data_IF_463659667776
#
_entry.id   IF_463659667776
#
_cell.length_a   1.000
_cell.length_b   1.000
_cell.length_c   1.000
_cell.angle_alpha   90.00
_cell.angle_beta   90.00
_cell.angle_gamma   90.00
#
_symmetry.space_group_name_H-M   'P 1'
#
loop_
_entity.id
_entity.type
_entity.pdbx_description
1 polymer ?
#
# COMPACT_ATOMS: atom_id res chain seq x y z
N UNK A 1 -6.47 -31.15 12.78
CA UNK A 1 -5.88 -29.42 12.97
C UNK A 1 -7.61 -29.02 13.51
N UNK A 2 -7.34 -28.36 14.88
CA UNK A 2 -8.64 -28.51 15.64
C UNK A 2 -8.76 -26.85 15.04
N UNK A 3 -10.26 -26.97 14.53
CA UNK A 3 -10.84 -25.53 14.15
C UNK A 3 -10.87 -25.02 15.11
N UNK A 4 -10.27 -23.93 15.08
CA UNK A 4 -10.59 -22.55 16.09
C UNK A 4 -11.63 -21.99 15.87
N UNK A 5 -12.39 -21.65 17.25
CA UNK A 5 -13.56 -20.97 17.46
C UNK A 5 -13.72 -19.99 18.70
N UNK A 6 -14.89 -19.11 18.08
CA UNK A 6 -14.91 -17.69 19.40
C UNK A 6 -15.99 -18.39 20.02
N UNK A 7 -15.90 -18.34 21.32
CA UNK A 7 -16.32 -18.48 23.03
C UNK A 7 -17.31 -17.16 23.26
N UNK A 8 -18.41 -17.37 22.73
CA UNK A 8 -19.37 -16.51 23.26
C UNK A 8 -20.04 -16.68 24.33
N UNK A 9 -19.85 -15.26 25.45
CA UNK A 9 -20.61 -15.30 26.73
C UNK A 9 -21.69 -14.18 27.15
N UNK A 10 -22.47 -14.18 27.55
CA UNK A 10 -23.43 -13.63 27.72
C UNK A 10 -24.23 -13.35 29.24
N UNK A 11 -24.51 -12.55 29.85
CA UNK A 11 -25.35 -12.80 31.32
C UNK A 11 -27.53 -12.40 30.89
N UNK A 12 -27.88 -13.68 31.74
CA UNK A 12 -29.38 -13.40 31.81
C UNK A 12 -29.73 -13.09 32.71
N UNK A 13 -30.11 -11.38 32.67
CA UNK A 13 -31.11 -10.88 33.53
C UNK A 13 -32.30 -10.74 33.51
N UNK A 14 -33.43 -11.15 34.42
CA UNK A 14 -34.86 -11.55 34.26
C UNK A 14 -35.45 -11.27 36.16
N UNK A 15 -36.65 -10.84 35.83
CA UNK A 15 -37.34 -10.77 37.16
C UNK A 15 -38.82 -12.12 36.78
N UNK A 16 -39.17 -13.14 37.44
CA UNK A 16 -39.69 -13.34 37.21
C UNK A 16 -40.61 -13.75 39.12
N UNK A 17 -41.94 -13.64 38.88
CA UNK A 17 -42.67 -14.19 40.16
C UNK A 17 -42.94 -15.54 40.32
N UNK A 18 -42.49 -16.46 38.96
CA UNK A 18 -42.19 -17.70 39.33
C UNK A 18 -41.50 -18.56 38.71
N UNK A 19 -40.70 -19.62 39.26
CA UNK A 19 -39.61 -20.53 39.14
C UNK A 19 -39.42 -20.72 37.32
N UNK A 20 -38.27 -20.50 36.85
CA UNK A 20 -38.39 -20.60 35.51
C UNK A 20 -38.43 -22.19 35.39
N UNK A 21 -39.00 -22.64 34.16
CA UNK A 21 -38.76 -23.94 34.27
C UNK A 21 -37.56 -24.94 32.99
N UNK A 22 -37.61 -23.41 32.03
CA UNK A 22 -36.83 -23.81 30.94
C UNK A 22 -35.60 -22.89 30.10
N UNK A 23 -35.05 -22.67 29.23
CA UNK A 23 -33.76 -21.57 28.63
C UNK A 23 -33.29 -22.05 27.28
N UNK A 24 -33.81 -21.30 26.22
CA UNK A 24 -33.00 -22.06 24.78
C UNK A 24 -32.70 -20.59 24.53
N UNK A 25 -31.36 -20.58 23.94
CA UNK A 25 -30.74 -19.78 22.96
C UNK A 25 -30.93 -20.29 21.56
N UNK A 26 -31.12 -19.30 20.38
CA UNK A 26 -31.37 -19.23 19.28
C UNK A 26 -30.65 -18.40 18.22
N UNK A 27 -29.48 -18.70 17.40
CA UNK A 27 -28.32 -17.92 16.79
C UNK A 27 -27.93 -18.32 15.60
N UNK A 28 -28.60 -17.13 14.79
CA UNK A 28 -27.85 -16.85 13.27
C UNK A 28 -27.41 -16.04 12.75
N UNK A 29 -26.75 -16.13 11.44
CA UNK A 29 -26.19 -14.86 10.62
C UNK A 29 -27.12 -14.09 10.48
N UNK A 30 -27.05 -12.51 10.84
CA UNK A 30 -28.45 -12.03 10.84
C UNK A 30 -28.29 -11.39 9.02
N UNK A 31 -29.88 -11.64 8.66
CA UNK A 31 -30.20 -11.74 7.85
C UNK A 31 -29.84 -13.01 6.60
N UNK A 32 -29.68 -13.63 7.16
CA UNK A 32 -29.37 -14.90 6.81
C UNK A 32 -30.74 -15.81 6.43
N UNK A 33 -30.72 -16.53 5.51
CA UNK A 33 -31.89 -17.56 4.78
C UNK A 33 -31.63 -18.60 5.75
N UNK A 34 -30.62 -19.02 6.56
CA UNK A 34 -29.96 -20.21 7.30
C UNK A 34 -31.49 -20.16 8.66
N UNK A 35 -31.89 -21.23 8.78
CA UNK A 35 -32.34 -21.40 10.40
C UNK A 35 -31.62 -20.94 11.46
N UNK A 36 -32.32 -20.54 12.63
CA UNK A 36 -31.38 -20.58 13.85
C UNK A 36 -30.99 -21.80 14.13
N UNK A 37 -29.42 -21.89 14.58
CA UNK A 37 -29.09 -22.97 15.33
C UNK A 37 -29.52 -22.70 17.15
N UNK A 38 -30.09 -23.50 17.59
CA UNK A 38 -30.96 -24.25 18.47
C UNK A 38 -30.02 -24.80 19.56
N UNK A 39 -30.07 -23.60 20.82
CA UNK A 39 -28.84 -24.18 21.77
C UNK A 39 -30.01 -24.35 23.34
N UNK A 40 -30.00 -25.35 23.76
CA UNK A 40 -30.80 -25.45 25.06
C UNK A 40 -29.52 -25.08 26.14
N UNK A 41 -30.56 -24.34 27.44
CA UNK A 41 -29.30 -23.55 28.37
C UNK A 41 -29.71 -24.79 29.47
N UNK A 42 -28.46 -25.45 29.66
CA UNK A 42 -29.10 -26.89 30.93
C UNK A 42 -27.93 -26.71 31.47
N UNK A 43 -28.00 -26.53 32.95
CA UNK A 43 -29.09 -26.27 33.81
C UNK A 43 -30.10 -24.64 33.80
N UNK A 44 -31.24 -24.94 33.96
CA UNK A 44 -32.00 -23.41 33.61
C UNK A 44 -31.06 -22.14 34.97
N UNK A 45 -30.87 -21.69 34.08
CA UNK A 45 -30.28 -20.50 34.33
C UNK A 45 -30.82 -19.30 35.68
N UNK A 46 -30.42 -19.26 36.95
CA UNK A 46 -30.18 -18.25 37.43
C UNK A 46 -30.65 -16.46 37.43
N UNK A 47 -30.73 -15.86 37.88
CA UNK A 47 -31.15 -14.53 37.41
C UNK A 47 -29.43 -13.84 37.53
N UNK A 48 -28.95 -13.54 36.27
CA UNK A 48 -27.51 -12.84 36.10
C UNK A 48 -26.50 -14.31 36.21
N UNK A 49 -26.83 -15.35 35.67
CA UNK A 49 -25.98 -16.29 35.05
C UNK A 49 -25.64 -16.06 33.91
N UNK A 50 -24.02 -16.18 33.93
CA UNK A 50 -23.12 -16.09 32.65
C UNK A 50 -23.35 -17.56 31.94
N UNK A 51 -23.82 -17.51 30.32
CA UNK A 51 -24.15 -18.55 29.87
C UNK A 51 -23.12 -18.31 28.31
N UNK A 52 -22.41 -19.69 28.02
CA UNK A 52 -21.88 -19.59 27.02
C UNK A 52 -22.21 -20.50 26.01
N UNK A 53 -22.02 -19.99 24.90
CA UNK A 53 -22.88 -20.70 23.76
C UNK A 53 -21.84 -21.52 22.96
N UNK A 54 -21.83 -22.43 22.58
CA UNK A 54 -20.80 -23.69 21.40
C UNK A 54 -20.30 -22.35 20.53
N UNK A 55 -19.02 -23.06 20.46
CA UNK A 55 -17.93 -22.53 19.36
C UNK A 55 -18.60 -22.20 18.48
N UNK A 56 -18.69 -20.86 17.91
CA UNK A 56 -18.68 -20.52 16.90
C UNK A 56 -17.67 -19.96 15.82
N UNK A 57 -17.66 -20.67 14.27
CA UNK A 57 -16.40 -20.70 13.58
C UNK A 57 -16.71 -19.59 12.41
N UNK A 58 -17.82 -18.72 11.93
CA UNK A 58 -17.99 -18.08 10.83
C UNK A 58 -18.24 -17.17 11.44
N UNK A 59 -17.59 -15.88 11.25
CA UNK A 59 -17.38 -14.43 11.26
C UNK A 59 -18.69 -13.81 10.58
N UNK A 60 -19.20 -12.64 11.35
CA UNK A 60 -20.16 -12.03 11.02
C UNK A 60 -21.09 -11.25 12.17
N UNK A 61 -22.32 -10.27 11.77
CA UNK A 61 -23.37 -10.37 12.90
C UNK A 61 -24.45 -11.15 12.59
N UNK A 62 -24.27 -11.66 14.20
CA UNK A 62 -25.51 -12.66 14.66
C UNK A 62 -26.64 -12.16 15.08
N UNK A 63 -27.48 -12.05 14.92
CA UNK A 63 -29.08 -12.08 15.95
C UNK A 63 -29.04 -13.32 17.00
N UNK A 64 -29.66 -12.79 18.29
CA UNK A 64 -29.40 -13.75 19.64
C UNK A 64 -30.59 -13.72 20.08
N UNK A 65 -31.47 -14.69 19.88
CA UNK A 65 -32.92 -14.80 20.83
C UNK A 65 -32.78 -15.36 21.75
N UNK A 66 -33.28 -15.10 22.89
CA UNK A 66 -33.13 -15.71 24.67
C UNK A 66 -34.55 -16.07 24.96
N UNK A 67 -35.12 -17.85 24.71
CA UNK A 67 -36.30 -17.68 25.51
C UNK A 67 -36.38 -18.41 26.67
N UNK A 68 -37.62 -18.05 27.98
CA UNK A 68 -37.29 -18.06 29.02
C UNK A 68 -38.77 -18.92 29.27
N UNK A 69 -38.78 -19.88 29.61
CA UNK A 69 -40.48 -20.53 29.87
C UNK A 69 -40.82 -20.52 31.48
N UNK A 70 -41.91 -20.23 31.92
CA UNK A 70 -42.40 -20.27 33.36
C UNK A 70 -44.12 -20.83 33.36
N UNK A 71 -44.54 -21.29 34.22
CA UNK A 71 -45.39 -22.15 33.85
C UNK A 71 -46.06 -21.81 32.67
N UNK A 72 -45.46 -22.84 31.84
CA UNK A 72 -46.39 -22.52 30.61
C UNK A 72 -45.79 -21.60 29.34
N UNK A 73 -45.59 -20.20 29.99
CA UNK A 73 -45.77 -19.03 29.47
C UNK A 73 -44.34 -18.93 28.67
N UNK A 74 -43.78 -18.58 27.65
CA UNK A 74 -43.00 -18.23 26.67
C UNK A 74 -41.94 -16.76 26.60
N UNK A 75 -41.22 -16.48 27.17
CA UNK A 75 -40.86 -15.23 26.89
C UNK A 75 -39.44 -14.70 25.66
N UNK A 76 -39.86 -14.35 24.89
CA UNK A 76 -38.71 -13.86 24.09
C UNK A 76 -37.99 -12.58 24.02
N UNK A 77 -36.24 -12.59 24.47
CA UNK A 77 -35.93 -11.17 23.75
C UNK A 77 -34.84 -11.44 22.98
N UNK A 78 -34.64 -10.69 21.96
CA UNK A 78 -33.59 -10.76 20.99
C UNK A 78 -32.92 -9.52 21.20
N UNK A 79 -31.40 -9.93 20.67
CA UNK A 79 -30.37 -9.12 20.51
C UNK A 79 -29.22 -9.38 18.99
N UNK A 80 -28.22 -8.41 19.42
CA UNK A 80 -26.93 -8.66 18.51
C UNK A 80 -25.95 -8.81 19.22
N UNK A 81 -24.88 -9.59 18.39
CA UNK A 81 -23.61 -9.71 18.77
C UNK A 81 -22.83 -9.45 17.33
N UNK A 82 -21.69 -8.86 17.32
CA UNK A 82 -21.05 -9.41 16.17
C UNK A 82 -19.57 -10.29 17.02
N UNK A 83 -19.41 -11.10 15.52
CA UNK A 83 -17.94 -12.25 15.74
C UNK A 83 -17.46 -11.86 14.75
N UNK A 84 -16.04 -11.34 15.11
CA UNK A 84 -15.11 -10.80 14.32
C UNK A 84 -14.51 -12.52 13.86
N UNK A 85 -13.19 -12.39 13.27
CA UNK A 85 -12.56 -13.26 12.75
C UNK A 85 -12.28 -14.44 13.99
N UNK A 86 -12.98 -15.96 13.60
CA UNK A 86 -12.56 -16.85 14.88
C UNK A 86 -11.66 -17.63 14.68
N UNK A 87 -11.24 -17.62 13.24
CA UNK A 87 -9.57 -18.35 12.63
C UNK A 87 -8.59 -17.80 13.66
N UNK A 88 -7.55 -18.52 13.72
CA UNK A 88 -6.18 -18.38 14.20
C UNK A 88 -5.45 -17.91 12.63
N UNK A 89 -5.99 -16.88 12.14
CA UNK A 89 -5.41 -16.11 11.33
C UNK A 89 -3.85 -16.18 11.43
N UNK A 90 -3.39 -17.20 10.87
CA UNK A 90 -1.97 -17.27 11.14
C UNK A 90 -1.73 -16.61 10.14
N UNK A 91 -0.67 -15.52 10.79
CA UNK A 91 -0.30 -14.46 9.68
C UNK A 91 0.75 -15.99 8.60
N UNK A 92 0.00 -16.16 7.72
CA UNK A 92 0.59 -17.29 6.91
C UNK A 92 2.01 -16.44 6.29
N UNK A 93 2.82 -17.49 5.92
CA UNK A 93 4.01 -17.29 5.23
C UNK A 93 3.64 -17.20 3.61
N UNK A 94 4.30 -16.23 2.90
CA UNK A 94 4.04 -16.12 1.31
C UNK A 94 5.11 -17.09 0.77
N UNK A 95 4.56 -17.09 -0.62
CA UNK A 95 5.83 -18.10 -1.19
C UNK A 95 6.48 -17.22 -2.48
N UNK A 96 7.76 -17.29 -2.51
CA UNK A 96 8.18 -17.17 -4.33
C UNK A 96 8.12 -18.32 -4.93
N UNK A 97 7.16 -18.19 -6.04
CA UNK A 97 7.00 -19.00 -7.08
C UNK A 97 8.54 -19.59 -7.90
N UNK A 98 8.67 -18.25 -8.84
CA UNK A 98 10.04 -17.77 -9.44
C UNK A 98 10.13 -16.36 -9.43
N UNK A 99 11.42 -16.19 -9.99
CA UNK A 99 12.21 -15.05 -10.04
C UNK A 99 12.75 -15.20 -11.74
N UNK A 100 12.25 -13.85 -12.50
CA UNK A 100 12.38 -13.58 -13.82
C UNK A 100 13.28 -12.51 -13.87
N UNK A 101 14.53 -12.37 -14.52
CA UNK A 101 14.93 -10.81 -14.59
C UNK A 101 15.20 -10.99 -16.13
N UNK A 102 14.30 -9.77 -16.44
CA UNK A 102 14.44 -9.89 -17.78
C UNK A 102 16.27 -9.19 -18.63
N UNK A 103 15.93 -9.03 -19.78
CA UNK A 103 16.95 -8.74 -21.15
C UNK A 103 17.31 -7.12 -20.30
N UNK A 104 16.17 -6.46 -19.99
CA UNK A 104 16.76 -4.87 -19.21
C UNK A 104 16.91 -5.08 -17.95
N UNK A 105 17.30 -5.88 -17.35
CA UNK A 105 17.47 -5.86 -16.47
C UNK A 105 16.62 -6.30 -15.29
N UNK A 106 14.99 -5.71 -15.48
CA UNK A 106 14.02 -5.87 -14.39
C UNK A 106 13.65 -7.30 -14.01
N UNK A 107 13.88 -7.14 -12.39
CA UNK A 107 13.39 -8.17 -11.89
C UNK A 107 11.87 -8.49 -11.59
N UNK A 108 11.06 -9.62 -12.10
CA UNK A 108 9.83 -9.88 -11.34
C UNK A 108 9.81 -11.05 -10.88
N UNK A 109 9.25 -10.68 -9.77
CA UNK A 109 8.98 -12.11 -8.53
C UNK A 109 7.39 -12.62 -9.03
N UNK A 110 7.23 -13.52 -9.51
CA UNK A 110 5.70 -14.42 -8.87
C UNK A 110 5.87 -14.98 -7.13
N UNK A 111 4.87 -14.17 -6.77
CA UNK A 111 4.51 -14.13 -5.40
C UNK A 111 2.97 -14.36 -4.93
N UNK A 112 3.46 -15.51 -4.11
CA UNK A 112 1.99 -16.20 -3.92
C UNK A 112 1.71 -15.90 -2.36
N UNK A 113 0.65 -14.94 -2.33
CA UNK A 113 0.58 -14.32 -0.95
C UNK A 113 -1.12 -14.36 -0.70
N UNK A 114 -1.59 -15.06 0.07
CA UNK A 114 -3.68 -14.84 0.19
C UNK A 114 -3.50 -13.42 0.81
N UNK A 115 -4.55 -12.98 0.48
CA UNK A 115 -4.98 -11.98 0.85
C UNK A 115 -5.82 -11.70 2.19
N UNK A 116 -6.26 -12.71 2.24
CA UNK A 116 -6.98 -12.81 3.84
C UNK A 116 -5.68 -12.31 5.15
N UNK A 117 -6.45 -11.37 5.61
CA UNK A 117 -5.41 -10.68 6.56
C UNK A 117 -4.36 -10.00 6.10
N UNK A 118 -3.98 -9.43 5.05
CA UNK A 118 -2.88 -9.22 4.78
C UNK A 118 -3.06 -7.69 5.37
N UNK A 119 -2.04 -6.96 5.71
CA UNK A 119 -2.07 -5.67 6.07
C UNK A 119 -1.32 -5.20 5.22
N UNK A 120 0.22 -5.41 5.12
CA UNK A 120 1.43 -4.90 3.96
C UNK A 120 2.53 -5.86 4.04
N UNK A 121 2.85 -6.17 2.71
CA UNK A 121 3.61 -7.25 1.88
C UNK A 121 5.21 -6.33 2.05
N UNK A 122 6.32 -7.37 2.03
CA UNK A 122 7.89 -7.06 2.40
C UNK A 122 8.37 -7.82 1.05
N UNK A 123 9.51 -7.63 0.87
CA UNK A 123 10.67 -8.21 0.20
C UNK A 123 11.91 -7.84 0.24
N UNK A 124 12.98 -8.60 0.48
CA UNK A 124 14.47 -8.42 0.80
C UNK A 124 15.22 -8.80 -0.81
N UNK A 125 16.12 -8.54 -0.82
CA UNK A 125 17.46 -8.44 -1.55
C UNK A 125 18.83 -8.36 -0.90
N UNK A 126 19.63 -9.86 -1.14
CA UNK A 126 20.95 -9.77 -0.62
C UNK A 126 21.96 -10.41 -1.40
N UNK A 127 23.37 -10.12 -0.64
CA UNK A 127 24.39 -10.82 -1.57
C UNK A 127 24.16 -12.32 -1.13
N UNK A 128 24.54 -12.34 -0.18
CA UNK A 128 24.27 -14.13 0.39
C UNK A 128 22.56 -14.25 1.51
N UNK A 129 22.89 -15.84 0.92
CA UNK A 129 21.62 -16.77 1.16
C UNK A 129 20.91 -16.65 2.33
N UNK A 130 22.09 -16.13 3.62
CA UNK A 130 21.88 -15.98 4.89
C UNK A 130 21.18 -14.72 5.14
N UNK A 131 20.69 -13.43 4.24
CA UNK A 131 20.69 -12.37 4.24
C UNK A 131 21.32 -11.41 5.14
N UNK A 132 22.44 -11.76 5.48
CA UNK A 132 23.71 -10.97 6.16
C UNK A 132 23.96 -9.77 5.52
N UNK A 133 24.04 -9.57 3.88
CA UNK A 133 24.38 -8.23 3.43
C UNK A 133 22.59 -7.89 2.58
N UNK A 134 21.97 -7.73 3.42
CA UNK A 134 20.63 -7.05 2.73
C UNK A 134 20.89 -5.47 1.82
N UNK A 135 20.91 -6.12 0.33
CA UNK A 135 21.38 -4.35 -0.52
C UNK A 135 20.08 -3.66 -0.99
N UNK A 136 19.06 -4.42 -0.64
CA UNK A 136 17.36 -3.57 -0.81
C UNK A 136 16.53 -4.26 -0.37
N UNK A 137 15.24 -3.81 0.01
CA UNK A 137 14.09 -3.99 0.14
C UNK A 137 12.91 -3.22 -0.28
N UNK A 138 11.69 -3.53 0.37
CA UNK A 138 10.34 -2.67 -0.03
C UNK A 138 9.52 -3.07 0.70
N UNK A 139 8.93 -2.55 1.29
CA UNK A 139 7.71 -2.52 2.36
C UNK A 139 6.04 -1.88 1.52
N UNK A 140 5.44 -2.47 1.76
CA UNK A 140 4.18 -1.42 1.10
C UNK A 140 3.95 -1.58 -0.38
N UNK A 141 4.07 -2.17 -0.96
CA UNK A 141 3.81 -2.59 -2.13
C UNK A 141 2.42 -2.95 -2.88
N UNK A 142 1.42 -2.39 -3.57
CA UNK A 142 0.34 -3.14 -3.91
C UNK A 142 0.52 -4.38 -4.26
N UNK A 143 -0.31 -5.28 -3.25
CA UNK A 143 -0.52 -6.80 -3.99
C UNK A 143 -0.95 -6.85 -5.15
N UNK A 144 0.09 -7.70 -5.89
CA UNK A 144 -0.46 -8.48 -7.18
C UNK A 144 0.68 -9.79 -7.52
N UNK A 145 0.07 -10.55 -7.93
CA UNK A 145 0.76 -12.21 -8.33
C UNK A 145 2.11 -11.95 -8.13
N UNK A 146 2.59 -10.75 -9.55
CA UNK A 146 3.64 -10.32 -10.34
C UNK A 146 3.75 -9.39 -9.41
N UNK A 147 5.52 -8.94 -9.14
CA UNK A 147 5.50 -8.04 -8.52
C UNK A 147 6.95 -7.45 -9.35
N UNK A 148 6.76 -6.24 -9.68
CA UNK A 148 8.15 -5.93 -10.53
C UNK A 148 8.63 -4.70 -9.33
N UNK A 149 10.33 -5.57 -9.23
CA UNK A 149 11.14 -5.36 -8.43
C UNK A 149 11.29 -3.95 -8.48
N UNK A 150 11.67 -2.78 -7.82
CA UNK A 150 11.58 -1.29 -7.76
C UNK A 150 12.56 -0.41 -7.39
N UNK A 151 13.76 -0.27 -7.91
CA UNK A 151 14.68 -0.08 -7.53
C UNK A 151 15.15 1.34 -6.72
N UNK A 152 14.13 1.78 -5.89
CA UNK A 152 13.99 2.94 -4.89
C UNK A 152 15.78 3.56 -4.35
N UNK A 153 16.35 4.01 -5.60
CA UNK A 153 17.95 3.90 -4.74
C UNK A 153 18.99 2.75 -4.36
N UNK A 154 17.84 1.91 -4.55
CA UNK A 154 19.29 0.53 -4.41
C UNK A 154 20.14 0.37 -5.47
N UNK A 155 21.21 -0.14 -5.49
CA UNK A 155 22.59 -0.31 -5.81
C UNK A 155 22.26 -2.02 -6.31
N UNK A 156 21.74 -2.65 -7.05
CA UNK A 156 21.67 -4.25 -7.19
C UNK A 156 22.94 -4.11 -8.02
N UNK A 157 24.07 -5.02 -8.15
CA UNK A 157 25.56 -4.87 -8.72
C UNK A 157 25.02 -5.47 -9.98
N UNK A 158 25.32 -5.26 -11.30
CA UNK A 158 25.31 -6.08 -12.51
C UNK A 158 26.00 -7.38 -12.54
N UNK A 159 25.30 -8.63 -13.22
CA UNK A 159 26.12 -9.85 -13.41
C UNK A 159 26.57 -10.32 -11.97
N UNK A 160 25.44 -10.45 -10.72
CA UNK A 160 25.89 -10.81 -9.77
C UNK A 160 24.68 -11.70 -9.35
N UNK A 161 24.84 -12.97 -8.44
CA UNK A 161 24.04 -13.92 -8.06
C UNK A 161 23.79 -13.35 -6.06
N UNK A 162 22.65 -13.49 -6.54
CA UNK A 162 21.62 -12.57 -5.04
C UNK A 162 20.54 -13.28 -4.84
N UNK A 163 19.55 -13.19 -3.76
CA UNK A 163 18.89 -13.96 -3.26
C UNK A 163 17.82 -12.76 -2.70
N UNK A 164 16.30 -13.80 -3.33
CA UNK A 164 15.23 -12.65 -2.70
C UNK A 164 14.39 -13.38 -1.54
N UNK A 165 14.01 -12.75 -0.53
CA UNK A 165 12.81 -13.34 0.34
C UNK A 165 11.68 -12.40 0.35
N UNK A 166 10.78 -12.96 0.99
CA UNK A 166 9.32 -12.26 0.87
C UNK A 166 8.66 -12.10 2.21
N UNK A 167 7.97 -11.80 2.65
CA UNK A 167 7.03 -12.04 4.08
C UNK A 167 5.57 -10.88 3.90
N UNK A 168 5.20 -11.23 4.51
CA UNK A 168 3.34 -10.73 5.02
C UNK A 168 3.44 -10.15 6.20
N UNK A 169 3.17 -8.73 6.93
CA UNK A 169 2.61 -8.35 7.96
C UNK A 169 1.05 -8.48 7.92
N UNK A 170 0.40 -8.51 9.16
CA UNK A 170 -0.90 -8.92 8.91
C UNK A 170 -1.61 -8.09 9.88
N UNK A 171 -3.20 -8.14 9.34
CA UNK A 171 -3.82 -6.47 10.40
C UNK A 171 -4.50 -7.57 11.46
N UNK A 172 -4.89 -8.32 12.25
CA UNK A 172 -5.74 -9.07 12.71
C UNK A 172 -5.58 -11.14 12.96
N UNK A 173 -4.70 -11.12 14.18
CA UNK A 173 -3.85 -10.51 15.14
C UNK A 173 -2.93 -10.32 14.40
N UNK A 174 -2.61 -8.28 14.70
CA UNK A 174 -1.33 -7.82 14.35
C UNK A 174 0.06 -8.59 14.53
N UNK A 175 0.56 -9.21 13.29
CA UNK A 175 2.02 -9.73 13.13
C UNK A 175 2.70 -10.06 11.95
N UNK A 176 3.94 -10.79 11.98
CA UNK A 176 4.15 -10.56 10.93
C UNK A 176 4.69 -12.05 10.61
N UNK A 177 4.66 -12.67 9.37
CA UNK A 177 4.97 -13.95 8.92
C UNK A 177 6.41 -14.54 9.11
N UNK A 178 6.42 -15.48 9.31
CA UNK A 178 7.59 -16.16 8.46
C UNK A 178 8.30 -15.54 7.47
N UNK A 179 9.71 -15.62 6.65
CA UNK A 179 10.13 -15.44 5.19
C UNK A 179 9.77 -16.72 4.62
N UNK A 180 10.08 -16.50 3.20
CA UNK A 180 9.39 -17.27 2.55
C UNK A 180 10.09 -18.53 2.22
N UNK A 181 10.85 -18.92 1.28
CA UNK A 181 11.76 -19.82 0.69
C UNK A 181 12.35 -18.42 -0.31
N UNK A 182 13.45 -18.67 0.11
CA UNK A 182 14.79 -18.02 -0.65
C UNK A 182 14.52 -18.55 -2.38
N UNK A 183 14.85 -17.30 -3.05
CA UNK A 183 15.02 -17.80 -4.39
C UNK A 183 16.56 -16.86 -4.89
N UNK A 184 17.08 -17.80 -5.28
CA UNK A 184 18.77 -17.11 -6.10
C UNK A 184 18.50 -16.71 -7.55
N UNK A 185 18.92 -15.97 -8.23
CA UNK A 185 18.61 -15.08 -9.35
C UNK A 185 19.61 -14.42 -9.72
N UNK A 186 20.49 -14.31 -10.81
CA UNK A 186 21.92 -13.42 -11.32
C UNK A 186 21.06 -12.18 -12.16
N UNK A 187 21.64 -10.99 -10.98
CA UNK A 187 21.41 -9.68 -11.49
C UNK A 187 21.66 -9.45 -12.87
N UNK A 188 21.06 -9.26 -14.16
CA UNK A 188 21.44 -8.17 -15.08
C UNK A 188 21.70 -6.91 -15.10
N UNK A 189 22.07 -6.04 -16.36
CA UNK A 189 22.17 -4.70 -16.36
C UNK A 189 21.16 -4.41 -16.25
N UNK A 190 20.28 -3.16 -15.80
CA UNK A 190 19.03 -2.70 -15.04
C UNK A 190 19.05 -1.26 -16.56
N UNK A 191 18.60 -1.70 -17.19
CA UNK A 191 18.58 -0.93 -18.35
C UNK A 191 16.92 -0.05 -17.99
N UNK A 192 15.56 -0.27 -17.38
CA UNK A 192 15.26 0.57 -17.18
C UNK A 192 14.76 0.69 -15.99
N UNK A 193 15.04 1.84 -15.29
CA UNK A 193 14.52 2.47 -14.18
C UNK A 193 13.10 3.09 -14.38
N UNK A 194 12.11 2.70 -13.75
CA UNK A 194 10.97 3.68 -14.13
C UNK A 194 10.96 4.15 -12.66
N UNK A 195 10.74 5.65 -13.25
CA UNK A 195 10.69 6.63 -11.95
C UNK A 195 8.99 6.59 -11.40
N UNK A 196 8.51 5.96 -10.41
CA UNK A 196 7.45 5.92 -10.13
C UNK A 196 6.17 7.19 -9.97
N UNK A 197 7.02 8.39 -9.55
CA UNK A 197 5.91 9.41 -9.26
C UNK A 197 5.50 10.52 -10.05
N UNK A 198 4.80 10.29 -10.36
CA UNK A 198 3.86 11.29 -11.48
C UNK A 198 3.68 12.59 -10.63
N UNK A 199 4.07 13.80 -11.69
CA UNK A 199 3.93 15.12 -11.33
C UNK A 199 3.22 15.68 -12.57
N UNK A 200 1.84 16.09 -12.69
CA UNK A 200 1.00 16.42 -13.86
C UNK A 200 1.13 18.01 -13.86
N UNK A 201 1.90 18.56 -12.95
CA UNK A 201 1.62 20.17 -12.54
C UNK A 201 2.96 20.34 -12.30
N UNK A 202 4.05 19.82 -12.62
CA UNK A 202 5.45 20.12 -13.20
C UNK A 202 5.68 21.58 -14.10
N UNK A 203 6.05 23.15 -13.53
CA UNK A 203 6.52 23.94 -14.13
C UNK A 203 7.92 23.51 -14.75
N UNK A 204 8.33 23.82 -16.22
CA UNK A 204 9.94 23.27 -16.09
C UNK A 204 10.36 25.13 -17.39
N UNK A 205 11.43 25.18 -16.92
CA UNK A 205 12.36 26.00 -17.81
C UNK A 205 13.53 25.78 -18.00
N UNK A 206 14.12 25.80 -19.10
CA UNK A 206 15.05 25.26 -20.33
C UNK A 206 16.38 26.61 -19.84
N UNK A 207 17.56 25.56 -19.76
CA UNK A 207 18.85 26.28 -19.43
C UNK A 207 19.05 27.36 -20.80
N UNK A 208 18.53 27.47 -21.64
CA UNK A 208 18.70 28.57 -22.60
C UNK A 208 18.30 30.03 -21.93
N UNK A 209 17.30 30.07 -21.32
CA UNK A 209 17.05 30.70 -20.52
C UNK A 209 17.76 31.88 -19.20
N UNK A 210 17.98 32.86 -19.25
CA UNK A 210 18.81 33.56 -17.67
C UNK A 210 18.16 33.80 -15.98
N UNK A 211 16.62 34.08 -16.52
CA UNK A 211 16.02 33.98 -15.15
C UNK A 211 14.40 32.77 -15.72
N UNK A 212 14.02 32.38 -14.22
CA UNK A 212 13.14 31.26 -14.63
C UNK A 212 11.80 32.38 -14.10
N UNK A 213 11.60 33.42 -13.63
CA UNK A 213 10.43 34.13 -13.28
C UNK A 213 10.29 35.33 -13.93
N UNK A 214 11.19 35.54 -14.88
CA UNK A 214 11.08 36.95 -15.63
C UNK A 214 10.35 37.21 -17.08
N UNK A 215 8.91 37.77 -16.61
CA UNK A 215 7.39 37.22 -17.63
C UNK A 215 8.25 37.95 -18.85
N UNK A 216 9.11 38.69 -19.31
CA UNK A 216 9.42 39.92 -20.52
C UNK A 216 10.44 38.57 -21.35
N UNK A 217 10.95 37.90 -20.95
CA UNK A 217 12.17 36.72 -21.89
C UNK A 217 11.44 35.95 -22.11
N UNK A 218 10.43 35.76 -21.71
CA UNK A 218 9.28 34.67 -22.02
C UNK A 218 7.75 34.69 -22.56
N UNK A 219 7.34 35.29 -21.50
CA UNK A 219 5.67 35.68 -21.64
C UNK A 219 5.05 34.26 -20.80
N UNK A 220 6.00 33.76 -19.96
CA UNK A 220 5.32 32.94 -19.16
C UNK A 220 6.83 32.69 -18.22
N UNK A 221 6.42 33.28 -16.91
CA UNK A 221 6.96 33.08 -15.67
C UNK A 221 6.93 31.39 -15.02
N UNK A 222 7.89 30.66 -14.53
CA UNK A 222 7.58 29.16 -13.74
C UNK A 222 6.54 29.56 -13.09
N UNK A 223 6.06 30.56 -11.86
CA UNK A 223 5.26 31.08 -11.41
C UNK A 223 3.50 31.11 -11.25
N UNK A 224 3.63 31.23 -12.80
CA UNK A 224 1.97 30.82 -13.37
C UNK A 224 1.91 30.08 -12.82
N UNK A 225 0.59 28.89 -13.05
CA UNK A 225 0.13 27.87 -12.71
C UNK A 225 -0.83 27.62 -13.86
N UNK A 226 -0.62 28.46 -15.13
CA UNK A 226 -0.96 27.63 -15.81
C UNK A 226 -0.07 28.22 -17.18
N UNK A 227 0.03 27.53 -18.28
CA UNK A 227 0.81 27.99 -19.77
C UNK A 227 1.30 27.00 -20.11
N UNK A 228 2.25 27.34 -21.09
CA UNK A 228 3.44 26.42 -21.69
C UNK A 228 4.29 25.41 -21.61
N UNK A 229 4.55 26.12 -20.05
CA UNK A 229 6.22 25.39 -19.17
C UNK A 229 5.42 24.51 -18.46
N UNK A 230 4.21 24.48 -18.39
CA UNK A 230 3.45 22.66 -17.63
C UNK A 230 3.67 22.13 -18.15
N UNK A 231 4.63 20.63 -17.21
CA UNK A 231 4.74 19.54 -17.77
C UNK A 231 3.88 18.34 -16.91
N UNK A 232 3.99 17.18 -17.57
CA UNK A 232 3.63 15.74 -16.77
C UNK A 232 5.31 15.09 -16.72
N UNK A 233 6.11 14.74 -15.79
CA UNK A 233 7.25 14.33 -15.59
C UNK A 233 6.78 13.37 -14.31
N UNK A 234 7.90 12.69 -14.56
CA UNK A 234 8.16 11.36 -13.04
C UNK A 234 9.68 11.90 -12.74
N UNK A 235 9.53 11.53 -11.46
CA UNK A 235 10.63 11.80 -9.73
C UNK A 235 10.69 10.58 -9.39
N UNK A 236 12.38 9.92 -9.57
CA UNK A 236 12.19 8.78 -8.66
C UNK A 236 12.37 9.02 -7.05
N UNK A 237 11.84 9.92 -6.53
CA UNK A 237 11.20 9.59 -5.22
C UNK A 237 9.93 10.80 -4.60
N UNK A 238 9.05 10.49 -4.06
CA UNK A 238 7.50 10.69 -3.41
C UNK A 238 7.74 11.88 -3.60
N UNK A 239 8.78 12.85 -3.04
CA UNK A 239 8.77 14.19 -3.28
C UNK A 239 9.58 14.86 -3.65
N UNK A 240 9.76 16.10 -4.50
CA UNK A 240 10.75 16.85 -5.07
C UNK A 240 11.64 17.61 -4.22
N UNK A 241 13.10 16.99 -4.23
CA UNK A 241 14.01 16.75 -3.27
C UNK A 241 15.45 17.02 -3.97
N UNK A 242 16.29 17.08 -3.34
CA UNK A 242 17.82 17.26 -4.07
C UNK A 242 17.89 15.49 -3.78
N UNK A 243 18.43 15.44 -5.24
CA UNK A 243 18.90 13.60 -5.42
C UNK A 243 18.00 13.27 -6.36
N UNK A 244 16.62 14.31 -6.40
CA UNK A 244 15.65 13.40 -7.38
C UNK A 244 15.96 13.58 -8.43
N UNK A 245 15.65 12.66 -9.71
CA UNK A 245 16.01 12.69 -11.10
C UNK A 245 14.54 12.94 -11.80
N UNK A 246 14.55 13.24 -12.45
CA UNK A 246 13.25 13.50 -13.07
C UNK A 246 13.31 12.94 -14.94
N UNK A 247 12.35 12.22 -14.97
CA UNK A 247 11.68 11.59 -16.14
C UNK A 247 10.70 11.97 -17.08
N UNK A 248 10.76 11.72 -18.10
CA UNK A 248 9.37 12.56 -18.98
C UNK A 248 8.38 11.40 -18.58
N UNK A 249 7.26 11.71 -18.78
CA UNK A 249 5.62 11.19 -18.89
C UNK A 249 5.37 9.74 -18.41
N UNK A 250 6.49 8.99 -19.14
CA UNK A 250 6.30 7.58 -19.67
C UNK A 250 7.08 7.12 -18.04
N UNK A 251 7.69 7.67 -17.22
CA UNK A 251 8.56 7.31 -15.92
C UNK A 251 9.69 6.91 -16.42
N UNK A 252 10.41 6.22 -17.57
CA UNK A 252 11.05 5.64 -17.89
C UNK A 252 12.43 6.61 -18.72
N UNK A 253 12.05 7.29 -19.99
CA UNK A 253 13.11 8.23 -20.22
C UNK A 253 13.75 9.09 -19.63
N UNK A 254 14.97 9.62 -19.30
CA UNK A 254 15.40 10.34 -18.81
C UNK A 254 15.49 12.01 -19.05
N UNK A 255 14.87 12.64 -18.48
CA UNK A 255 14.84 14.30 -18.69
C UNK A 255 16.10 14.95 -19.11
N UNK A 256 16.76 14.34 -20.19
CA UNK A 256 18.35 15.01 -20.65
C UNK A 256 17.77 15.53 -22.13
N UNK A 257 18.35 16.47 -22.43
CA UNK A 257 18.55 17.26 -24.35
C UNK A 257 18.20 16.62 -24.66
N UNK A 258 18.68 15.36 -25.07
CA UNK A 258 18.62 14.38 -26.86
C UNK A 258 17.36 14.12 -26.05
N UNK A 259 16.18 13.67 -25.00
CA UNK A 259 15.06 13.13 -24.98
C UNK A 259 13.84 14.18 -25.24
N UNK A 260 14.25 15.79 -24.81
CA UNK A 260 13.40 16.94 -24.48
C UNK A 260 12.64 17.47 -25.79
N UNK A 261 12.87 16.91 -27.00
CA UNK A 261 12.38 17.77 -27.70
C UNK A 261 10.90 17.99 -28.09
N UNK A 262 10.32 17.17 -27.19
CA UNK A 262 8.96 17.03 -26.95
C UNK A 262 8.53 18.45 -26.05
N UNK A 263 9.22 18.86 -25.89
CA UNK A 263 8.86 20.15 -24.42
C UNK A 263 9.23 21.13 -25.24
N UNK A 264 9.37 21.61 -26.16
CA UNK A 264 9.73 22.05 -27.20
C UNK A 264 8.43 22.90 -28.30
N UNK A 265 7.72 23.45 -27.51
CA UNK A 265 6.26 24.03 -28.23
C UNK A 265 6.86 25.23 -28.61
N UNK A 266 7.48 25.99 -28.39
CA UNK A 266 7.64 27.55 -29.28
C UNK A 266 8.05 28.65 -27.65
N UNK A 267 7.82 29.55 -28.19
CA UNK A 267 8.21 30.81 -26.76
C UNK A 267 8.29 30.69 -25.91
N UNK A 268 8.56 30.38 -24.60
CA UNK A 268 8.85 30.18 -23.12
C UNK A 268 9.48 28.59 -23.16
N UNK A 269 8.25 28.50 -23.53
CA UNK A 269 8.73 26.28 -23.82
C UNK A 269 9.63 25.63 -24.77
N UNK A 270 11.15 26.55 -24.95
CA UNK A 270 11.85 26.07 -25.85
C UNK A 270 13.43 25.91 -25.78
N UNK A 271 14.40 25.01 -26.40
CA UNK A 271 15.59 25.41 -26.82
C UNK A 271 15.15 23.82 -25.02
N UNK A 272 14.85 22.85 -24.71
CA UNK A 272 14.81 22.00 -23.91
C UNK A 272 15.84 20.86 -24.52
N UNK A 273 15.29 20.70 -25.82
CA UNK A 273 15.93 19.38 -26.25
C UNK A 273 18.25 19.96 -26.43
N UNK A 274 18.18 21.09 -26.78
CA UNK A 274 19.29 21.77 -26.39
C UNK A 274 20.41 22.15 -25.80
N UNK A 275 19.41 22.41 -24.15
CA UNK A 275 20.19 23.29 -23.10
C UNK A 275 19.69 22.44 -21.92
N UNK A 276 18.71 21.53 -21.78
CA UNK A 276 18.09 20.73 -21.08
C UNK A 276 17.06 21.26 -20.10
N UNK A 277 16.46 21.15 -18.49
CA UNK A 277 15.61 21.59 -17.86
C UNK A 277 16.78 22.15 -16.87
N UNK A 278 16.61 23.76 -16.37
CA UNK A 278 17.84 24.85 -15.19
C UNK A 278 16.36 24.35 -14.50
N UNK A 279 15.25 24.97 -14.20
CA UNK A 279 14.64 25.06 -12.94
C UNK A 279 13.08 24.05 -13.17
N UNK A 280 13.30 23.97 -12.08
CA UNK A 280 11.77 23.12 -12.05
C UNK A 280 10.75 23.56 -10.63
N UNK A 281 9.39 24.20 -10.83
CA UNK A 281 8.46 24.00 -9.78
C UNK A 281 7.48 23.31 -9.36
N UNK A 282 6.78 22.53 -8.62
CA UNK A 282 5.47 21.67 -8.72
C UNK A 282 4.61 22.74 -8.10
N UNK A 283 3.58 22.50 -8.68
CA UNK A 283 2.45 23.30 -8.39
C UNK A 283 1.95 22.57 -6.76
N UNK A 284 1.22 21.45 -7.06
CA UNK A 284 0.69 20.78 -5.98
C UNK A 284 1.22 20.70 -4.97
N UNK A 285 1.99 20.08 -4.88
CA UNK A 285 3.59 19.95 -3.76
C UNK A 285 4.14 21.22 -2.87
N UNK A 286 4.55 22.24 -3.68
CA UNK A 286 4.95 23.45 -2.75
C UNK A 286 5.12 24.27 -4.18
N UNK A 287 3.90 25.01 -4.95
CA UNK A 287 3.81 26.59 -5.37
C UNK A 287 4.83 27.48 -5.86
N UNK A 288 5.24 27.55 -4.22
CA UNK A 288 6.66 28.91 -3.89
C UNK A 288 7.81 28.29 -4.16
N UNK A 289 8.05 27.18 -4.06
CA UNK A 289 9.67 26.55 -4.44
C UNK A 289 10.24 26.27 -5.80
N UNK A 290 10.76 26.97 -5.93
CA UNK A 290 12.06 26.35 -7.59
C UNK A 290 13.11 25.90 -6.99
N UNK A 291 12.98 24.63 -7.54
CA UNK A 291 14.41 24.09 -7.68
C UNK A 291 15.47 23.84 -8.89
N UNK A 292 16.60 24.15 -8.24
CA UNK A 292 17.74 24.21 -9.28
C UNK A 292 17.97 22.48 -9.85
N UNK A 293 18.10 22.34 -11.71
CA UNK A 293 18.10 21.27 -11.98
C UNK A 293 19.56 21.16 -12.83
N UNK A 294 20.09 20.38 -12.76
CA UNK A 294 21.51 20.17 -13.70
C UNK A 294 20.86 19.66 -15.44
N UNK A 295 21.00 20.16 -15.48
CA UNK A 295 20.51 20.61 -17.18
C UNK A 295 21.04 19.07 -18.19
N UNK A 296 22.25 18.41 -17.96
CA UNK A 296 22.70 17.57 -18.49
C UNK A 296 22.40 16.33 -18.20
N UNK A 297 21.73 16.28 -16.43
CA UNK A 297 21.40 14.96 -16.08
C UNK A 297 19.89 15.06 -15.89
N UNK A 298 18.97 16.15 -15.57
CA UNK A 298 17.85 16.06 -15.16
C UNK A 298 17.90 16.00 -13.57
N UNK A 299 18.83 15.92 -12.68
CA UNK A 299 18.71 15.83 -11.54
C UNK A 299 18.70 16.92 -10.49
N UNK A 300 17.62 16.80 -10.28
CA UNK A 300 17.41 18.11 -8.51
C UNK A 300 18.62 18.14 -7.63
N UNK A 301 19.31 19.02 -8.04
CA UNK A 301 20.55 19.53 -7.03
C UNK A 301 20.24 20.83 -6.18
N UNK A 302 19.36 21.66 -6.10
CA UNK A 302 19.03 22.18 -4.59
C UNK A 302 17.59 22.79 -5.02
N UNK A 303 17.42 23.28 -3.51
CA UNK A 303 15.92 24.76 -3.49
C UNK A 303 16.51 25.44 -4.46
N UNK A 304 16.09 26.72 -4.87
CA UNK A 304 16.93 27.84 -5.50
C UNK A 304 16.49 28.48 -4.14
N UNK A 305 17.98 29.14 -4.03
CA UNK A 305 18.31 30.52 -3.00
C UNK A 305 17.87 31.74 -3.67
N UNK A 306 17.93 31.83 -4.94
CA UNK A 306 17.92 33.25 -5.76
C UNK A 306 16.24 33.30 -6.41
N UNK A 307 15.63 32.27 -6.47
CA UNK A 307 14.43 32.11 -7.12
C UNK A 307 13.32 31.51 -6.47
N UNK A 308 12.06 32.42 -5.76
CA UNK A 308 10.76 31.98 -5.45
C UNK A 308 9.63 31.86 -5.94
N UNK A 309 8.39 31.73 -5.93
CA UNK A 309 7.30 32.72 -6.32
C UNK A 309 6.30 32.70 -5.14
N UNK A 310 7.32 33.74 -4.59
CA UNK A 310 6.23 34.74 -3.63
C UNK A 310 4.93 34.66 -4.03
N UNK A 311 4.06 34.22 -3.60
CA UNK A 311 2.05 34.78 -3.46
C UNK A 311 2.25 35.76 -3.65
#
# INVERSE_FOLDING_TARGET
MATATCNISFNINYTSSVPITGATAYYKIKDSADPYTVFNIIPVPSNGSLITLPGIVKSGEYELAVELTASGVVTRKVSSFKIGNCGTSVCETPAIKNVEVRENGQIVMDYAVDDVNLDTPEYQIATDPDFNDVIHFRVDFDYTPLENVHMDGGNIPENTSLYIRARKHCLSPAGISDWSNVFQFESKRWIVKKAPYTFADAFCVSAKFKEPTNSNESGASICWSEGVLKKTINLTTPFPQEGSYIYLSDGITPAIPANLGSFDTGGASSGFKDSGIKWVRFGSYNGSKIYNVDPSSGLITSISTSYNCTT
#
